data_IF_912517582643
#
_entry.id   IF_912517582643
#
_cell.length_a   1.000
_cell.length_b   1.000
_cell.length_c   1.000
_cell.angle_alpha   90.00
_cell.angle_beta   90.00
_cell.angle_gamma   90.00
#
_symmetry.space_group_name_H-M   'P 1'
#
loop_
_entity.id
_entity.type
_entity.pdbx_description
1 polymer ?
#
# COMPACT_ATOMS: atom_id res chain seq x y z
N UNK A 1 -12.94 20.31 1.56
CA UNK A 1 -12.77 21.35 2.43
C UNK A 1 -13.36 22.63 1.66
N UNK A 2 -14.59 23.02 2.02
CA UNK A 2 -14.84 24.12 1.36
C UNK A 2 -14.23 25.62 2.09
N UNK A 3 -13.50 26.21 2.11
CA UNK A 3 -12.97 27.71 2.82
C UNK A 3 -11.38 27.08 3.04
N UNK A 4 -10.68 25.62 2.80
CA UNK A 4 -8.93 25.57 2.55
C UNK A 4 -7.68 26.61 1.96
N UNK A 5 -8.34 27.39 0.88
CA UNK A 5 -7.93 28.41 0.32
C UNK A 5 -7.95 29.69 0.26
N UNK A 6 -7.17 30.48 0.94
CA UNK A 6 -7.92 32.01 0.97
C UNK A 6 -8.33 32.55 -0.45
N UNK A 7 -9.08 33.08 -0.99
CA UNK A 7 -9.20 33.26 -2.64
C UNK A 7 -8.37 34.85 -2.98
N UNK A 8 -7.56 35.34 -1.60
CA UNK A 8 -6.78 36.67 -1.84
C UNK A 8 -5.37 36.41 -1.95
N UNK A 9 -5.17 35.34 -1.74
CA UNK A 9 -3.92 34.34 -1.81
C UNK A 9 -3.35 32.96 -3.04
N UNK A 10 -4.81 32.35 -2.90
CA UNK A 10 -4.88 30.65 -4.00
C UNK A 10 -6.26 31.05 -4.44
N UNK A 11 -6.26 31.93 -6.18
CA UNK A 11 -7.21 31.57 -6.55
C UNK A 11 -6.31 31.69 -8.23
N UNK A 12 -7.35 31.62 -9.02
CA UNK A 12 -7.55 31.01 -10.83
C UNK A 12 -6.68 32.38 -11.14
N UNK A 13 -7.05 33.78 -10.87
CA UNK A 13 -6.83 34.96 -11.11
C UNK A 13 -4.86 34.91 -10.60
N UNK A 14 -4.47 34.44 -9.90
CA UNK A 14 -3.27 34.43 -9.21
C UNK A 14 -2.30 33.18 -10.11
N UNK A 15 -3.23 32.19 -9.59
CA UNK A 15 -2.30 31.01 -10.55
C UNK A 15 -3.23 30.18 -11.75
N UNK A 16 -3.29 30.94 -12.51
CA UNK A 16 -4.34 30.84 -13.93
C UNK A 16 -3.83 29.59 -14.44
N UNK A 17 -2.17 29.12 -14.65
CA UNK A 17 -1.84 28.02 -15.13
C UNK A 17 -2.30 26.57 -14.37
N UNK A 18 -2.07 26.75 -12.84
CA UNK A 18 -2.06 26.09 -12.11
C UNK A 18 -3.71 25.50 -11.79
N UNK A 19 -4.66 26.29 -11.87
CA UNK A 19 -5.48 25.99 -11.97
C UNK A 19 -6.27 25.39 -13.26
N UNK A 20 -5.88 26.23 -14.05
CA UNK A 20 -5.85 25.50 -15.64
C UNK A 20 -5.53 23.95 -15.99
N UNK A 21 -4.33 23.49 -15.16
CA UNK A 21 -3.97 22.08 -15.26
C UNK A 21 -4.99 21.09 -14.38
N UNK A 22 -5.33 21.84 -13.16
CA UNK A 22 -5.95 20.69 -12.22
C UNK A 22 -7.49 20.77 -13.06
N UNK A 23 -8.30 21.69 -13.66
CA UNK A 23 -9.21 21.59 -14.78
C UNK A 23 -9.20 20.61 -15.36
N UNK A 24 -7.74 20.61 -15.94
CA UNK A 24 -7.73 19.63 -17.54
C UNK A 24 -7.58 18.08 -17.01
N UNK A 25 -7.32 17.63 -15.92
CA UNK A 25 -6.86 16.94 -14.99
C UNK A 25 -8.25 15.99 -14.65
N UNK A 26 -9.02 16.59 -13.87
CA UNK A 26 -10.60 17.11 -13.13
C UNK A 26 -11.81 16.63 -14.38
N UNK A 27 -11.21 17.34 -15.93
CA UNK A 27 -12.19 16.95 -17.09
C UNK A 27 -11.71 15.50 -17.47
N UNK A 28 -10.10 15.21 -17.65
CA UNK A 28 -9.81 13.60 -17.95
C UNK A 28 -10.63 12.69 -17.37
N UNK A 29 -10.67 13.06 -15.60
CA UNK A 29 -10.57 11.70 -14.79
C UNK A 29 -12.21 11.56 -14.87
N UNK A 30 -13.05 12.38 -15.32
CA UNK A 30 -14.56 12.21 -15.15
C UNK A 30 -14.97 11.71 -17.02
N UNK A 31 -14.04 12.14 -17.83
CA UNK A 31 -14.42 11.53 -18.91
C UNK A 31 -14.22 10.00 -19.27
N UNK A 32 -13.06 9.28 -18.09
CA UNK A 32 -12.59 8.10 -18.55
C UNK A 32 -13.68 7.69 -16.90
N UNK A 33 -13.97 7.79 -15.97
CA UNK A 33 -15.07 7.42 -15.18
C UNK A 33 -16.53 7.21 -15.48
N UNK A 34 -16.81 8.39 -16.64
CA UNK A 34 -18.11 7.77 -17.43
C UNK A 34 -18.33 6.38 -18.13
N UNK A 35 -16.93 6.01 -18.80
CA UNK A 35 -16.50 5.06 -20.15
C UNK A 35 -16.70 3.89 -19.26
N UNK A 36 -16.88 3.51 -17.93
CA UNK A 36 -16.39 1.91 -16.55
C UNK A 36 -18.17 1.97 -15.97
N UNK A 37 -18.41 1.15 -15.85
CA UNK A 37 -19.74 0.65 -14.98
C UNK A 37 -19.39 1.54 -13.43
N UNK A 38 -20.70 1.66 -13.32
CA UNK A 38 -20.52 2.51 -11.87
C UNK A 38 -20.30 1.61 -10.67
N UNK A 39 -19.37 1.97 -9.84
CA UNK A 39 -18.78 0.95 -8.62
C UNK A 39 -19.53 0.51 -7.69
N UNK A 40 -19.83 -0.92 -7.59
CA UNK A 40 -20.69 -1.16 -6.51
C UNK A 40 -20.04 -1.23 -5.02
N UNK A 41 -20.92 -0.19 -4.23
CA UNK A 41 -20.69 -0.51 -2.66
C UNK A 41 -21.18 -1.30 -2.18
N UNK A 42 -19.47 -1.59 -1.14
CA UNK A 42 -19.62 -3.50 -0.37
C UNK A 42 -19.67 -2.74 0.81
N UNK A 43 -20.16 -3.86 1.93
CA UNK A 43 -19.99 -3.52 3.04
C UNK A 43 -18.99 -4.32 3.74
N UNK A 44 -17.94 -4.34 4.87
CA UNK A 44 -17.27 -5.25 5.27
C UNK A 44 -17.47 -6.45 5.17
N UNK A 45 -18.10 -7.14 5.40
CA UNK A 45 -18.56 -8.62 5.73
C UNK A 45 -18.64 -8.94 4.18
N UNK A 46 -18.98 -8.39 2.93
CA UNK A 46 -18.90 -8.46 1.71
C UNK A 46 -17.59 -8.60 0.97
N UNK A 47 -16.87 -7.80 1.63
CA UNK A 47 -15.46 -7.42 0.68
C UNK A 47 -14.34 -8.59 1.33
N UNK A 48 -14.66 -9.30 2.46
CA UNK A 48 -14.24 -10.30 3.56
C UNK A 48 -14.78 -11.73 2.42
N UNK A 49 -15.78 -11.67 2.28
CA UNK A 49 -16.43 -12.97 1.53
C UNK A 49 -15.68 -12.85 -0.02
N UNK A 50 -15.77 -12.26 -0.85
CA UNK A 50 -15.06 -11.83 -1.98
C UNK A 50 -13.42 -11.82 -1.65
N UNK A 51 -13.13 -11.30 -0.90
CA UNK A 51 -11.36 -11.36 -1.03
C UNK A 51 -11.01 -12.86 -0.54
N UNK A 52 -11.93 -13.46 0.26
CA UNK A 52 -11.76 -14.91 0.86
C UNK A 52 -11.73 -16.01 -0.35
N UNK A 53 -12.33 -15.93 -1.30
CA UNK A 53 -12.94 -16.81 -2.21
C UNK A 53 -12.00 -16.67 -3.88
N UNK A 54 -11.66 -15.59 -3.66
CA UNK A 54 -10.76 -15.12 -4.82
C UNK A 54 -9.67 -15.94 -4.88
N UNK A 55 -9.17 -15.93 -6.53
CA UNK A 55 -7.29 -16.74 -6.39
C UNK A 55 -6.88 -15.58 -6.17
N UNK A 56 -5.68 -15.68 -6.40
CA UNK A 56 -4.45 -14.97 -5.71
C UNK A 56 -3.92 -14.70 -7.71
N UNK A 57 -4.03 -13.57 -8.03
CA UNK A 57 -3.89 -12.81 -9.44
C UNK A 57 -2.18 -13.06 -9.64
N UNK A 58 -1.19 -13.31 -8.90
CA UNK A 58 0.35 -13.53 -8.98
C UNK A 58 0.32 -14.91 -8.26
N UNK A 59 1.69 -15.88 -9.04
CA UNK A 59 1.27 -17.02 -8.20
C UNK A 59 3.00 -17.19 -8.36
N UNK A 60 4.08 -16.72 -8.76
CA UNK A 60 5.34 -16.28 -9.13
C UNK A 60 5.93 -15.16 -8.14
N UNK A 61 5.90 -14.79 -7.03
CA UNK A 61 6.43 -13.58 -6.59
C UNK A 61 7.98 -14.66 -6.03
N UNK A 62 8.58 -13.51 -6.51
CA UNK A 62 10.33 -14.13 -6.45
C UNK A 62 10.39 -13.25 -4.78
N UNK A 63 11.50 -13.49 -3.87
CA UNK A 63 12.01 -12.67 -3.51
C UNK A 63 13.67 -12.31 -4.22
N UNK A 64 14.25 -11.21 -4.34
CA UNK A 64 15.37 -10.41 -5.09
C UNK A 64 16.53 -11.25 -3.85
N UNK A 65 16.97 -11.95 -4.42
CA UNK A 65 18.30 -12.68 -3.36
C UNK A 65 19.89 -11.45 -3.21
N UNK A 66 19.35 -10.43 -4.58
CA UNK A 66 20.42 -9.18 -4.27
C UNK A 66 20.02 -7.57 -3.68
N UNK A 67 18.66 -7.96 -3.18
CA UNK A 67 18.52 -7.41 -2.13
C UNK A 67 19.08 -6.65 -0.86
N UNK A 68 18.91 -5.23 -0.58
CA UNK A 68 20.43 -4.98 0.01
C UNK A 68 19.39 -5.26 1.77
N UNK A 69 18.17 -5.33 1.97
CA UNK A 69 17.64 -5.98 3.42
C UNK A 69 18.83 -7.30 3.77
N UNK A 70 19.16 -8.02 2.35
CA UNK A 70 19.45 -9.74 3.11
C UNK A 70 18.38 -10.77 3.48
N UNK A 71 16.92 -9.89 3.33
CA UNK A 71 15.83 -10.85 4.16
C UNK A 71 15.85 -12.19 2.66
N UNK A 72 15.03 -13.23 3.33
CA UNK A 72 14.86 -14.23 2.58
C UNK A 72 13.22 -14.73 2.46
N UNK A 73 13.02 -15.89 1.09
CA UNK A 73 11.53 -16.11 1.04
C UNK A 73 11.55 -16.87 2.01
N UNK A 74 10.48 -17.04 2.51
CA UNK A 74 9.55 -17.87 3.78
C UNK A 74 9.88 -17.08 4.77
N UNK A 75 10.61 -16.25 5.39
CA UNK A 75 11.00 -15.67 6.63
C UNK A 75 9.84 -14.81 7.32
N UNK A 76 9.68 -14.78 8.49
CA UNK A 76 8.92 -13.83 9.13
C UNK A 76 9.22 -12.55 9.17
N UNK A 77 8.50 -11.51 8.65
CA UNK A 77 8.56 -10.03 8.80
C UNK A 77 7.17 -8.96 8.97
N UNK A 78 7.85 -8.08 9.34
CA UNK A 78 6.57 -7.20 9.60
C UNK A 78 7.20 -5.78 8.71
N UNK A 79 5.97 -5.56 8.01
CA UNK A 79 6.00 -4.21 7.12
C UNK A 79 5.34 -2.88 8.06
N UNK A 80 5.59 -1.65 7.90
CA UNK A 80 4.71 -0.49 7.85
C UNK A 80 4.70 0.61 7.33
N UNK A 81 4.33 1.90 7.73
CA UNK A 81 4.91 2.82 6.46
C UNK A 81 5.84 3.53 7.74
N UNK A 82 6.65 4.65 7.11
CA UNK A 82 7.49 5.19 8.11
C UNK A 82 7.44 6.72 8.41
N UNK A 83 5.78 7.23 7.68
CA UNK A 83 5.35 8.52 7.88
C UNK A 83 4.22 8.79 9.03
N UNK A 84 3.05 7.71 8.75
CA UNK A 84 1.80 8.03 9.83
C UNK A 84 1.25 6.50 9.82
N UNK A 85 0.62 6.14 11.13
CA UNK A 85 0.11 4.80 11.18
C UNK A 85 1.64 3.59 11.68
N UNK A 86 2.81 4.43 11.74
CA UNK A 86 3.68 3.44 11.90
C UNK A 86 3.24 2.62 13.17
N UNK A 87 2.69 2.85 14.21
CA UNK A 87 1.85 1.50 15.47
C UNK A 87 1.74 0.02 14.97
N UNK A 88 0.71 0.31 13.71
CA UNK A 88 0.36 -0.63 13.59
C UNK A 88 1.04 -1.72 12.45
N UNK A 89 1.93 -3.10 12.58
CA UNK A 89 2.69 -3.37 12.05
C UNK A 89 2.14 -4.68 11.29
N UNK A 90 2.20 -4.72 9.81
CA UNK A 90 1.44 -6.17 9.38
C UNK A 90 2.52 -7.36 9.58
N UNK A 91 2.07 -7.96 9.76
CA UNK A 91 2.90 -9.36 9.73
C UNK A 91 2.66 -10.51 9.03
N UNK A 92 3.61 -11.29 8.55
CA UNK A 92 3.65 -12.47 8.04
C UNK A 92 5.10 -13.23 7.30
N UNK A 93 4.63 -14.03 6.27
CA UNK A 93 5.39 -14.79 5.85
C UNK A 93 6.12 -13.84 4.48
N UNK A 94 7.30 -13.45 4.32
CA UNK A 94 7.96 -12.86 2.87
C UNK A 94 7.89 -13.85 1.96
N UNK A 95 7.27 -13.41 0.86
CA UNK A 95 6.69 -13.94 -0.16
C UNK A 95 7.57 -13.31 -1.55
N UNK A 96 7.24 -12.00 -1.66
CA UNK A 96 8.34 -11.50 -2.40
C UNK A 96 8.73 -10.36 -2.22
N UNK A 97 9.53 -9.92 -3.02
CA UNK A 97 10.72 -8.67 -2.64
C UNK A 97 11.06 -8.03 -3.68
N UNK A 98 11.18 -7.08 -4.45
CA UNK A 98 11.36 -6.37 -5.29
C UNK A 98 12.02 -4.91 -5.35
N UNK A 99 12.59 -4.24 -6.36
CA UNK A 99 13.11 -2.65 -6.01
C UNK A 99 11.63 -1.91 -6.36
N UNK A 100 10.84 -2.45 -6.47
CA UNK A 100 9.33 -1.75 -6.67
C UNK A 100 8.12 -1.97 -5.24
N UNK A 101 8.76 -3.16 -5.13
CA UNK A 101 7.05 -3.70 -3.70
C UNK A 101 7.93 -5.19 -2.62
N UNK A 102 7.18 -4.54 -1.70
CA UNK A 102 7.34 -5.84 -0.97
C UNK A 102 6.03 -6.60 -0.39
N UNK A 103 5.96 -7.82 -0.41
CA UNK A 103 4.54 -9.12 -0.47
C UNK A 103 5.19 -9.76 0.97
N UNK A 104 3.91 -10.04 1.85
CA UNK A 104 3.91 -10.76 2.90
C UNK A 104 2.89 -11.49 2.50
N UNK A 105 2.51 -12.97 2.54
CA UNK A 105 1.40 -13.55 3.45
C UNK A 105 1.36 -13.91 4.54
N UNK A 106 -0.39 -13.29 4.49
CA UNK A 106 -0.50 -13.20 6.30
C UNK A 106 -1.97 -14.60 6.29
N UNK A 107 -2.84 -14.12 7.39
CA UNK A 107 -3.90 -14.75 7.44
C UNK A 107 -4.90 -13.80 8.20
N UNK A 108 -6.15 -14.58 8.33
CA UNK A 108 -7.14 -14.05 8.54
C UNK A 108 -7.37 -14.36 9.93
N UNK A 109 -8.50 -14.19 10.77
CA UNK A 109 -8.73 -14.78 11.68
C UNK A 109 -9.85 -16.13 11.71
N UNK A 110 -10.03 -15.67 10.89
CA UNK A 110 -10.62 -17.48 9.96
C UNK A 110 -9.38 -18.65 9.35
N UNK A 111 -8.54 -17.81 9.71
CA UNK A 111 -7.29 -18.83 8.74
C UNK A 111 -7.09 -19.08 7.07
N UNK A 112 -7.85 -17.70 6.70
CA UNK A 112 -8.13 -17.85 5.26
C UNK A 112 -6.67 -16.91 4.92
N UNK A 113 -5.61 -17.23 4.09
CA UNK A 113 -4.57 -16.70 3.28
C UNK A 113 -4.77 -15.41 2.54
N UNK A 114 -4.35 -14.32 2.97
CA UNK A 114 -4.18 -12.65 2.11
C UNK A 114 -2.80 -12.81 1.70
N UNK A 115 -2.46 -11.79 0.58
CA UNK A 115 -1.26 -11.62 0.38
C UNK A 115 -1.38 -9.70 0.62
N UNK A 116 -0.67 -9.15 1.17
CA UNK A 116 -0.48 -7.72 1.39
C UNK A 116 0.84 -7.17 0.63
N UNK A 117 0.11 -6.74 -0.25
CA UNK A 117 1.23 -5.38 -1.67
C UNK A 117 1.53 -4.28 -0.58
N UNK A 118 3.07 -3.84 -0.27
CA UNK A 118 3.28 -2.64 -0.02
C UNK A 118 4.59 -2.10 -0.93
N UNK A 119 4.39 -0.87 -1.13
CA UNK A 119 5.18 -0.13 -1.80
C UNK A 119 6.60 -0.43 -1.37
N UNK A 120 8.14 -0.61 -1.95
CA UNK A 120 9.11 -0.09 -1.27
C UNK A 120 9.23 1.52 -0.44
N UNK A 121 9.03 2.34 -1.48
CA UNK A 121 9.17 3.76 -1.13
C UNK A 121 7.88 4.08 0.08
N UNK A 122 8.32 4.56 1.53
CA UNK A 122 7.32 4.68 2.35
C UNK A 122 6.78 3.91 3.43
N UNK A 123 7.90 2.31 3.34
CA UNK A 123 7.65 1.48 4.13
C UNK A 123 8.85 1.06 4.65
N UNK A 124 8.73 0.55 5.56
CA UNK A 124 9.85 -0.59 6.25
C UNK A 124 9.62 -1.76 6.42
N UNK A 125 10.30 -3.07 6.30
CA UNK A 125 10.18 -4.34 6.63
C UNK A 125 11.57 -4.45 7.71
N UNK A 126 11.23 -5.46 8.17
CA UNK A 126 12.53 -5.90 9.14
C UNK A 126 11.82 -7.27 9.45
N UNK A 127 12.58 -8.47 9.80
CA UNK A 127 13.25 -9.69 9.68
C UNK A 127 11.99 -10.26 11.54
N UNK A 128 11.52 -10.98 11.86
CA UNK A 128 11.25 -11.05 13.24
C UNK A 128 12.21 -12.15 13.49
N UNK A 129 13.36 -11.59 14.26
CA UNK A 129 13.73 -12.92 15.14
C UNK A 129 13.24 -13.46 16.45
N UNK A 130 12.78 -15.16 16.18
CA UNK A 130 12.64 -15.91 17.51
C UNK A 130 13.25 -15.77 18.88
N UNK A 131 13.47 -14.61 19.34
CA UNK A 131 14.20 -14.01 20.40
C UNK A 131 15.82 -14.62 20.58
N UNK A 132 16.21 -13.46 20.23
CA UNK A 132 18.07 -13.44 21.05
C UNK A 132 18.25 -11.92 20.86
N UNK A 133 18.64 -11.47 22.53
CA UNK A 133 19.88 -10.56 22.93
C UNK A 133 20.06 -9.32 22.37
N UNK A 134 19.66 -8.48 22.61
CA UNK A 134 20.82 -6.56 22.65
C UNK A 134 21.64 -6.52 21.48
N UNK A 135 21.14 -5.59 20.70
CA UNK A 135 21.51 -4.95 19.64
C UNK A 135 22.60 -4.13 20.49
N UNK A 136 23.92 -3.76 20.01
CA UNK A 136 24.94 -2.42 20.67
C UNK A 136 24.13 -1.34 20.40
N UNK A 137 24.17 -0.44 21.13
CA UNK A 137 23.79 0.96 20.59
C UNK A 137 25.25 1.21 19.89
N UNK A 138 25.02 1.72 18.74
CA UNK A 138 25.69 2.83 18.50
C UNK A 138 25.57 4.19 18.43
#
# INVERSE_FOLDING_TARGET
MPGALPEDYISRQQFPKTFAWIARFDKATRLAAKKVPKPRSLVGSEAIKIVSTSDFVEMDELVDALDPTGLQKGQEVEVWPIDTGMNNKDKGTLVGLSSQEMIIESQTKDGIKVKIHTPRHGFRIRGISKGGGNAPKL
#
